data_IF_220275388201
#
_entry.id   IF_220275388201
#
_cell.length_a   1.000
_cell.length_b   1.000
_cell.length_c   1.000
_cell.angle_alpha   90.00
_cell.angle_beta   90.00
_cell.angle_gamma   90.00
#
_symmetry.space_group_name_H-M   'P 1'
#
loop_
_entity.id
_entity.type
_entity.pdbx_description
1 polymer ?
#
# COMPACT_ATOMS: atom_id res chain seq x y z
N UNK A 1 -36.16 -11.13 -32.37
CA UNK A 1 -34.90 -10.67 -32.66
C UNK A 1 -35.00 -9.19 -33.43
N UNK A 2 -34.51 -7.89 -32.79
CA UNK A 2 -34.69 -6.71 -33.25
C UNK A 2 -33.88 -6.72 -34.44
N UNK A 3 -34.56 -6.49 -35.85
CA UNK A 3 -33.34 -6.68 -36.93
C UNK A 3 -32.36 -5.63 -37.47
N UNK A 4 -32.27 -4.33 -36.29
CA UNK A 4 -31.05 -3.30 -36.59
C UNK A 4 -30.39 -3.41 -35.03
N UNK A 5 -30.15 -4.80 -34.35
CA UNK A 5 -29.36 -5.07 -33.48
C UNK A 5 -27.85 -5.24 -34.28
N UNK A 6 -26.74 -4.91 -33.75
CA UNK A 6 -25.49 -5.50 -34.00
C UNK A 6 -25.47 -6.83 -33.82
N UNK A 7 -24.65 -7.73 -35.01
CA UNK A 7 -24.29 -9.03 -34.91
C UNK A 7 -22.98 -8.99 -33.88
N UNK A 8 -23.32 -9.75 -32.98
CA UNK A 8 -21.87 -9.75 -31.44
C UNK A 8 -21.42 -11.12 -32.33
N UNK A 9 -20.39 -11.38 -32.63
CA UNK A 9 -19.81 -12.35 -33.37
C UNK A 9 -19.38 -13.66 -32.07
N UNK A 10 -19.08 -13.09 -30.64
CA UNK A 10 -18.51 -13.76 -29.47
C UNK A 10 -19.83 -14.52 -28.98
N UNK A 11 -19.57 -15.38 -28.05
CA UNK A 11 -20.27 -16.60 -27.41
C UNK A 11 -20.29 -15.53 -26.33
N UNK A 12 -21.61 -15.88 -25.86
CA UNK A 12 -22.24 -14.68 -24.59
C UNK A 12 -21.43 -14.90 -23.52
N UNK A 13 -20.39 -13.85 -22.72
CA UNK A 13 -19.94 -14.38 -21.54
C UNK A 13 -20.10 -13.96 -20.59
N UNK A 14 -20.15 -14.72 -19.19
CA UNK A 14 -21.37 -14.34 -17.81
C UNK A 14 -21.19 -13.31 -17.59
N UNK A 15 -22.16 -12.70 -16.50
CA UNK A 15 -21.90 -11.62 -15.94
C UNK A 15 -20.91 -11.30 -14.88
N UNK A 16 -20.20 -10.14 -14.81
CA UNK A 16 -19.40 -9.31 -14.76
C UNK A 16 -19.61 -8.07 -13.58
N UNK A 17 -18.50 -7.77 -12.51
CA UNK A 17 -18.92 -6.74 -11.96
C UNK A 17 -17.85 -5.55 -12.91
N UNK A 18 -17.60 -5.40 -14.41
CA UNK A 18 -16.69 -4.24 -14.37
C UNK A 18 -17.01 -4.42 -15.83
N UNK A 19 -17.58 -3.28 -16.38
CA UNK A 19 -17.75 -3.19 -18.23
C UNK A 19 -16.62 -2.38 -18.79
N UNK A 20 -17.43 -1.95 -20.24
CA UNK A 20 -16.62 -1.09 -20.93
C UNK A 20 -16.50 0.35 -20.70
N UNK A 21 -15.99 1.11 -21.21
CA UNK A 21 -16.37 3.03 -21.38
C UNK A 21 -17.79 3.02 -22.24
N UNK A 22 -18.47 3.64 -21.36
CA UNK A 22 -20.13 3.65 -21.79
C UNK A 22 -21.32 2.62 -20.99
N UNK A 23 -20.18 1.68 -20.39
CA UNK A 23 -21.18 0.44 -19.79
C UNK A 23 -20.79 0.26 -18.53
N UNK A 24 -19.56 0.33 -17.79
CA UNK A 24 -18.48 0.58 -16.90
C UNK A 24 -19.45 -0.62 -15.71
N UNK A 25 -20.79 -0.59 -15.59
CA UNK A 25 -21.47 -1.46 -14.21
C UNK A 25 -21.70 -0.46 -13.18
N UNK A 26 -21.33 0.63 -12.96
CA UNK A 26 -21.28 1.81 -11.86
C UNK A 26 -22.93 2.03 -11.86
N UNK A 27 -23.62 2.92 -10.19
CA UNK A 27 -24.42 3.33 -10.42
C UNK A 27 -24.63 4.80 -11.89
N UNK A 28 -25.60 4.59 -12.18
CA UNK A 28 -26.33 5.88 -12.56
C UNK A 28 -25.88 7.21 -12.10
N UNK A 29 -25.36 8.00 -12.60
CA UNK A 29 -25.02 8.99 -12.14
C UNK A 29 -25.61 10.50 -12.78
N UNK A 30 -26.46 11.02 -11.78
CA UNK A 30 -26.98 12.84 -12.46
C UNK A 30 -26.26 14.06 -11.71
N UNK A 31 -26.36 14.95 -12.58
CA UNK A 31 -26.02 16.39 -11.66
C UNK A 31 -24.50 16.08 -11.12
N UNK A 32 -23.37 15.88 -11.72
CA UNK A 32 -22.10 15.87 -11.26
C UNK A 32 -21.38 16.50 -12.20
N UNK A 33 -20.77 17.39 -12.06
CA UNK A 33 -20.71 18.16 -13.41
C UNK A 33 -18.58 18.45 -13.32
N UNK A 34 -18.00 18.03 -14.02
CA UNK A 34 -16.65 17.63 -13.19
C UNK A 34 -15.71 18.74 -14.15
N UNK A 35 -14.55 19.72 -13.82
CA UNK A 35 -13.61 20.61 -14.55
C UNK A 35 -12.42 20.21 -14.59
N UNK A 36 -11.96 20.31 -15.57
CA UNK A 36 -10.53 20.28 -15.73
C UNK A 36 -9.71 21.30 -16.20
N UNK A 37 -8.35 21.59 -16.23
CA UNK A 37 -7.49 22.74 -17.28
C UNK A 37 -6.81 21.47 -17.74
N UNK A 38 -6.55 22.11 -19.28
CA UNK A 38 -5.12 21.16 -19.42
C UNK A 38 -3.74 21.41 -19.25
N UNK A 39 -3.05 20.39 -18.88
CA UNK A 39 -1.91 19.96 -18.36
C UNK A 39 -1.08 21.26 -19.09
N UNK A 40 -0.88 21.39 -20.54
CA UNK A 40 0.10 22.25 -21.06
C UNK A 40 -0.50 23.67 -20.42
N UNK A 41 -1.41 23.94 -20.26
CA UNK A 41 -1.21 25.09 -19.20
C UNK A 41 -0.89 25.67 -17.81
N UNK A 42 -0.60 24.23 -17.19
CA UNK A 42 -0.46 24.24 -15.88
C UNK A 42 1.22 23.78 -15.15
N UNK A 43 1.98 24.25 -14.51
CA UNK A 43 3.08 23.76 -14.26
C UNK A 43 2.85 22.31 -13.30
N UNK A 44 3.75 21.27 -14.26
CA UNK A 44 3.86 20.07 -13.56
C UNK A 44 3.85 19.52 -12.15
N UNK A 45 5.08 20.35 -11.40
CA UNK A 45 5.83 20.05 -10.18
C UNK A 45 4.97 21.19 -9.09
N UNK A 46 4.68 22.16 -9.71
CA UNK A 46 4.02 23.30 -8.81
C UNK A 46 4.13 22.44 -7.30
N UNK A 47 4.72 23.01 -6.22
CA UNK A 47 4.60 23.13 -4.50
C UNK A 47 4.51 21.53 -4.72
N UNK A 48 5.14 20.96 -5.64
CA UNK A 48 5.55 19.40 -5.22
C UNK A 48 6.19 18.98 -3.98
N UNK A 49 7.13 20.03 -3.90
CA UNK A 49 8.05 19.70 -2.30
C UNK A 49 7.34 20.34 -1.51
N UNK A 50 7.47 21.38 -1.08
CA UNK A 50 6.03 22.48 0.07
C UNK A 50 4.76 20.89 0.06
N UNK A 51 4.21 20.78 -0.73
CA UNK A 51 3.31 20.25 -0.11
C UNK A 51 3.93 18.37 0.19
N UNK A 52 4.59 17.99 -0.36
CA UNK A 52 5.22 16.71 0.28
C UNK A 52 5.88 16.72 1.29
N UNK A 53 6.31 17.82 1.82
CA UNK A 53 7.37 17.94 3.51
C UNK A 53 6.03 18.13 4.41
N UNK A 54 5.05 18.31 4.25
CA UNK A 54 3.99 18.94 4.80
C UNK A 54 2.70 17.91 5.24
N UNK A 55 2.34 17.01 3.86
CA UNK A 55 1.49 16.16 3.81
C UNK A 55 2.18 14.62 3.71
N UNK A 56 3.19 14.56 3.05
CA UNK A 56 3.83 13.53 3.59
C UNK A 56 3.57 12.65 4.72
N UNK A 57 4.73 14.14 5.28
CA UNK A 57 4.81 13.65 7.02
C UNK A 57 3.37 13.09 7.42
N UNK A 58 2.71 14.03 7.46
CA UNK A 58 0.82 13.98 8.40
C UNK A 58 0.62 12.39 7.25
N UNK A 59 1.14 11.31 6.38
CA UNK A 59 0.65 10.46 6.07
C UNK A 59 1.29 9.65 6.64
N UNK A 60 2.72 9.57 6.87
CA UNK A 60 3.63 8.64 6.97
C UNK A 60 3.56 8.66 8.95
N UNK A 61 2.81 9.76 9.45
CA UNK A 61 2.97 9.42 10.86
C UNK A 61 1.65 9.07 10.64
N UNK A 62 0.41 8.77 10.45
CA UNK A 62 -0.85 8.15 10.12
C UNK A 62 -0.39 6.52 10.22
N UNK A 63 0.18 6.21 9.38
CA UNK A 63 0.30 4.98 9.29
C UNK A 63 1.88 4.12 9.99
N UNK A 64 2.55 4.72 10.86
CA UNK A 64 3.33 4.75 11.39
C UNK A 64 3.62 4.06 12.42
N UNK A 65 2.28 4.17 13.32
CA UNK A 65 1.91 2.78 14.60
C UNK A 65 2.00 1.48 13.79
N UNK A 66 1.28 1.30 12.52
CA UNK A 66 0.68 -0.03 12.56
C UNK A 66 2.64 -0.86 11.59
N UNK A 67 3.54 0.02 11.15
CA UNK A 67 4.85 -0.79 10.53
C UNK A 67 5.67 -0.63 11.27
N UNK A 68 5.75 1.09 12.40
CA UNK A 68 7.06 1.25 13.01
C UNK A 68 7.02 0.14 14.52
N UNK A 69 5.61 -0.06 15.10
CA UNK A 69 5.87 -0.78 16.41
C UNK A 69 6.07 -2.46 15.93
N UNK A 70 5.47 -2.99 14.94
CA UNK A 70 6.46 -4.10 14.41
C UNK A 70 7.60 -4.45 14.23
N UNK A 71 8.36 -3.54 13.60
CA UNK A 71 9.93 -3.12 13.35
C UNK A 71 10.57 -3.26 14.36
N UNK A 72 9.77 -2.44 15.05
CA UNK A 72 10.64 -2.25 16.84
C UNK A 72 11.31 -3.28 17.30
N UNK A 73 9.42 -3.99 17.72
CA UNK A 73 9.59 -5.32 18.30
C UNK A 73 10.54 -6.17 17.51
N UNK A 74 10.18 -6.49 16.51
CA UNK A 74 10.71 -7.34 15.46
C UNK A 74 12.77 -7.46 16.30
N UNK A 75 13.37 -6.26 15.65
CA UNK A 75 14.46 -5.61 16.15
C UNK A 75 15.10 -5.53 17.07
N UNK A 76 13.98 -5.38 18.21
CA UNK A 76 14.40 -5.73 19.97
C UNK A 76 14.69 -7.06 19.75
N UNK A 77 13.63 -7.97 19.74
CA UNK A 77 14.37 -9.27 19.89
C UNK A 77 15.10 -9.97 18.96
N UNK A 78 15.39 -9.43 18.05
CA UNK A 78 16.41 -10.07 17.67
C UNK A 78 17.95 -9.54 17.97
N UNK A 79 17.77 -8.19 18.40
CA UNK A 79 19.32 -7.51 18.87
C UNK A 79 19.42 -8.33 20.13
N UNK A 80 18.21 -8.35 21.09
CA UNK A 80 18.60 -9.44 22.26
C UNK A 80 19.36 -10.97 22.13
N UNK A 81 18.35 -11.14 21.03
CA UNK A 81 18.80 -12.73 21.13
C UNK A 81 20.14 -12.88 20.09
N UNK A 82 20.98 -12.20 19.29
CA UNK A 82 21.68 -12.02 18.68
C UNK A 82 23.17 -11.66 20.44
N UNK A 83 22.87 -10.77 20.99
CA UNK A 83 23.86 -10.80 22.08
C UNK A 83 23.90 -11.24 22.96
N UNK A 84 22.55 -12.08 23.01
CA UNK A 84 22.81 -13.06 24.42
C UNK A 84 22.64 -14.18 23.53
N UNK A 85 23.37 -14.74 22.93
CA UNK A 85 23.81 -16.05 21.63
C UNK A 85 25.38 -15.85 22.01
N UNK A 86 25.56 -14.67 21.18
CA UNK A 86 27.24 -14.09 21.70
C UNK A 86 28.07 -14.56 22.60
N UNK A 87 26.83 -13.81 23.88
CA UNK A 87 27.15 -13.97 25.34
C UNK A 87 27.36 -15.10 25.49
N UNK A 88 26.05 -16.27 25.51
CA UNK A 88 26.37 -17.78 26.01
C UNK A 88 27.97 -18.60 25.04
N UNK A 89 27.76 -18.24 23.86
CA UNK A 89 28.90 -18.84 23.06
C UNK A 89 30.69 -18.18 23.80
N UNK A 90 30.56 -17.48 24.58
CA UNK A 90 31.94 -16.74 25.17
C UNK A 90 32.26 -17.34 26.57
N UNK A 91 33.59 -17.48 26.56
CA UNK A 91 34.15 -18.05 27.90
C UNK A 91 33.34 -17.75 29.20
N UNK A 92 33.09 -16.69 29.35
CA UNK A 92 32.11 -15.86 30.75
C UNK A 92 30.76 -16.88 30.35
N UNK A 93 30.42 -16.56 29.43
CA UNK A 93 29.02 -17.46 29.12
C UNK A 93 28.75 -18.84 29.92
N UNK A 94 30.08 -19.56 29.25
CA UNK A 94 30.81 -21.14 29.64
C UNK A 94 30.83 -21.30 31.24
N UNK A 95 31.19 -20.41 31.32
CA UNK A 95 31.47 -20.22 32.83
C UNK A 95 30.64 -19.72 34.12
N UNK A 96 29.69 -18.89 33.77
CA UNK A 96 28.12 -18.54 34.09
C UNK A 96 27.31 -19.43 33.65
N UNK A 97 26.61 -20.31 32.80
CA UNK A 97 25.38 -21.16 32.30
C UNK A 97 26.24 -22.79 32.24
N UNK A 98 27.55 -23.18 32.11
CA UNK A 98 27.91 -24.38 31.97
C UNK A 98 28.11 -25.12 33.34
N UNK A 99 27.54 -25.03 34.07
CA UNK A 99 28.44 -25.94 34.95
C UNK A 99 26.62 -25.88 35.72
N UNK A 100 25.64 -25.65 35.41
CA UNK A 100 24.05 -26.34 35.76
C UNK A 100 23.76 -27.48 35.55
N UNK A 101 24.38 -28.08 34.89
CA UNK A 101 24.34 -29.53 34.56
C UNK A 101 24.86 -30.26 35.75
#
# INVERSE_FOLDING_TARGET
MRSTQPLQSGMPTGSKYMGWWGSMGGPKQKGITSYTVSPFQQNAMHGAFRNYAFYGYKRIVAQAPYFAIPFAIGYGIYSWGSKRNAFLNSKEGHRLHGGEE
#
